data_IF_945384411161
#
_entry.id   IF_945384411161
#
_cell.length_a   1.000
_cell.length_b   1.000
_cell.length_c   1.000
_cell.angle_alpha   90.00
_cell.angle_beta   90.00
_cell.angle_gamma   90.00
#
_symmetry.space_group_name_H-M   'P 1'
#
loop_
_entity.id
_entity.type
_entity.pdbx_description
1 polymer ?
#
# COMPACT_ATOMS: atom_id res chain seq x y z
N UNK A 1 -9.53 45.03 -0.26
CA UNK A 1 -8.70 44.60 -0.44
C UNK A 1 -8.74 44.26 1.63
N UNK A 2 -9.17 42.99 1.66
CA UNK A 2 -8.80 42.32 3.11
C UNK A 2 -7.67 41.47 3.06
N UNK A 3 -6.37 41.62 3.43
CA UNK A 3 -5.90 40.52 3.28
C UNK A 3 -6.19 39.87 4.07
N UNK A 4 -6.18 38.34 4.15
CA UNK A 4 -6.35 36.81 4.72
C UNK A 4 -4.84 37.40 5.94
N UNK A 5 -4.81 37.97 7.04
CA UNK A 5 -3.98 37.94 7.90
C UNK A 5 -3.03 36.81 8.68
N UNK A 6 -2.29 36.31 8.62
CA UNK A 6 -1.50 35.45 8.99
C UNK A 6 -2.15 36.07 11.42
N UNK A 7 -2.59 35.66 11.71
CA UNK A 7 -3.59 36.10 12.91
C UNK A 7 -1.83 35.58 14.01
N UNK A 8 -1.30 36.63 14.17
CA UNK A 8 0.20 36.08 14.93
C UNK A 8 0.96 34.79 14.59
N UNK A 9 1.70 35.23 13.78
CA UNK A 9 2.81 34.36 13.33
C UNK A 9 3.33 33.35 13.02
N UNK A 10 2.15 32.28 13.83
CA UNK A 10 2.09 30.83 14.22
C UNK A 10 1.10 30.07 14.02
N UNK A 11 -0.01 31.03 13.60
CA UNK A 11 -1.54 30.15 13.57
C UNK A 11 -2.30 30.56 12.06
N UNK A 12 -2.43 29.53 11.85
CA UNK A 12 -3.58 29.37 10.61
C UNK A 12 -5.30 30.04 11.53
N UNK A 13 -5.67 30.72 10.23
CA UNK A 13 -6.95 30.71 10.48
C UNK A 13 -8.10 29.67 10.48
N UNK A 14 -8.92 29.72 11.53
CA UNK A 14 -9.98 28.49 11.69
C UNK A 14 -10.55 28.15 10.39
N UNK A 15 -11.23 29.20 9.86
CA UNK A 15 -11.89 28.92 8.54
C UNK A 15 -10.75 28.09 7.71
N UNK A 16 -9.73 28.19 6.96
CA UNK A 16 -8.62 28.11 6.27
C UNK A 16 -8.91 26.21 6.80
N UNK A 17 -9.05 25.53 8.05
CA UNK A 17 -8.74 24.57 8.82
C UNK A 17 -10.19 24.09 8.14
N UNK A 18 -11.07 24.67 8.89
CA UNK A 18 -12.40 24.23 8.47
C UNK A 18 -12.52 23.73 6.64
N UNK A 19 -12.32 24.72 5.85
CA UNK A 19 -12.26 24.46 4.57
C UNK A 19 -11.22 23.29 3.92
N UNK A 20 -10.24 23.11 4.44
CA UNK A 20 -9.22 21.95 4.30
C UNK A 20 -10.36 20.66 4.78
N UNK A 21 -10.62 20.53 6.26
CA UNK A 21 -11.21 19.10 6.31
C UNK A 21 -12.72 19.08 5.60
N UNK A 22 -13.41 19.98 5.34
CA UNK A 22 -14.58 19.71 4.13
C UNK A 22 -13.98 19.27 2.75
N UNK A 23 -12.91 20.00 2.55
CA UNK A 23 -12.15 19.37 0.97
C UNK A 23 -11.79 17.80 1.20
N UNK A 24 -11.38 17.69 2.66
CA UNK A 24 -10.84 16.18 2.68
C UNK A 24 -12.47 15.23 3.13
N UNK A 25 -13.03 15.79 3.37
CA UNK A 25 -14.39 14.80 3.84
C UNK A 25 -14.74 14.75 2.09
N UNK A 26 -15.11 15.42 1.05
CA UNK A 26 -16.00 15.68 0.03
C UNK A 26 -14.61 14.55 -0.56
N UNK A 27 -13.34 14.87 -0.63
CA UNK A 27 -12.50 13.66 -1.50
C UNK A 27 -12.62 12.41 -1.17
N UNK A 28 -12.85 12.05 0.56
CA UNK A 28 -13.35 10.70 0.77
C UNK A 28 -14.70 9.91 0.08
N UNK A 29 -15.58 10.83 0.14
CA UNK A 29 -16.64 10.55 -0.40
C UNK A 29 -16.88 10.30 -1.75
N UNK A 30 -16.39 11.22 -2.51
CA UNK A 30 -16.27 11.24 -4.12
C UNK A 30 -15.39 10.38 -4.65
N UNK A 31 -14.05 9.98 -3.93
CA UNK A 31 -13.31 8.82 -4.73
C UNK A 31 -14.42 7.22 -4.15
N UNK A 32 -14.65 6.96 -2.78
CA UNK A 32 -15.45 6.11 -2.46
C UNK A 32 -16.30 5.84 -3.14
N UNK A 33 -18.05 6.97 -3.12
CA UNK A 33 -18.35 6.41 -4.36
C UNK A 33 -18.26 6.25 -5.62
N UNK A 34 -17.62 6.91 -6.00
CA UNK A 34 -16.75 7.02 -7.72
C UNK A 34 -16.43 5.75 -7.59
N UNK A 35 -15.84 5.55 -6.96
CA UNK A 35 -15.00 3.90 -7.40
C UNK A 35 -15.94 2.48 -7.09
N UNK A 36 -16.70 2.82 -6.51
CA UNK A 36 -18.12 1.69 -5.90
C UNK A 36 -18.68 1.93 -6.74
N UNK A 37 -19.36 2.83 -7.26
CA UNK A 37 -20.22 2.96 -8.66
C UNK A 37 -19.59 2.02 -10.00
N UNK A 38 -18.11 2.48 -10.07
CA UNK A 38 -17.35 2.05 -11.01
C UNK A 38 -17.35 0.70 -10.99
N UNK A 39 -17.10 0.48 -10.06
CA UNK A 39 -17.06 -1.81 -9.55
C UNK A 39 -18.41 -2.37 -9.99
N UNK A 40 -19.84 -1.54 -9.23
CA UNK A 40 -21.00 -2.06 -9.30
C UNK A 40 -21.27 -2.10 -10.69
N UNK A 41 -21.46 -1.13 -11.40
CA UNK A 41 -21.76 -0.85 -13.20
C UNK A 41 -20.83 -2.47 -14.03
N UNK A 42 -19.43 -2.46 -13.16
CA UNK A 42 -18.89 -3.78 -14.09
C UNK A 42 -19.22 -4.92 -13.82
N UNK A 43 -19.70 -5.23 -12.60
CA UNK A 43 -20.26 -5.99 -12.06
C UNK A 43 -21.59 -6.84 -12.82
N UNK A 44 -22.48 -5.45 -12.46
CA UNK A 44 -23.88 -5.52 -13.69
C UNK A 44 -23.84 -5.90 -15.00
N UNK A 45 -22.42 -5.34 -15.37
CA UNK A 45 -22.68 -5.81 -17.06
C UNK A 45 -21.97 -7.09 -17.25
N UNK A 46 -20.80 -7.68 -16.71
CA UNK A 46 -20.51 -8.91 -16.67
C UNK A 46 -20.58 -10.40 -16.33
N UNK A 47 -21.36 -11.06 -16.88
CA UNK A 47 -22.14 -12.27 -16.24
C UNK A 47 -20.75 -13.18 -15.49
N UNK A 48 -19.68 -13.12 -16.23
CA UNK A 48 -19.04 -14.46 -15.20
C UNK A 48 -18.07 -14.06 -13.81
N UNK A 49 -18.56 -12.58 -13.82
CA UNK A 49 -18.12 -11.60 -12.29
C UNK A 49 -19.64 -11.83 -11.59
N UNK A 50 -20.58 -12.07 -12.18
CA UNK A 50 -21.72 -12.24 -11.04
C UNK A 50 -21.71 -13.40 -10.77
N UNK A 51 -21.51 -14.79 -11.76
CA UNK A 51 -21.39 -15.99 -11.70
C UNK A 51 -20.64 -16.39 -10.16
N UNK A 52 -19.58 -15.52 -10.70
CA UNK A 52 -18.53 -16.02 -9.19
C UNK A 52 -19.20 -15.48 -8.15
N UNK A 53 -19.78 -14.36 -8.37
CA UNK A 53 -20.48 -13.66 -6.76
C UNK A 53 -21.13 -14.41 -6.33
N UNK A 54 -22.18 -15.07 -7.15
CA UNK A 54 -23.44 -15.91 -6.55
C UNK A 54 -22.60 -17.29 -6.27
N UNK A 55 -21.67 -17.41 -6.61
CA UNK A 55 -21.58 -18.76 -6.03
C UNK A 55 -20.96 -18.71 -4.63
N UNK A 56 -19.90 -17.52 -4.15
CA UNK A 56 -20.43 -17.04 -3.16
C UNK A 56 -20.82 -16.60 -2.03
N UNK A 57 -21.86 -16.51 -2.58
CA UNK A 57 -23.09 -15.71 -2.28
C UNK A 57 -22.92 -14.57 -1.59
N UNK A 58 -22.59 -13.85 -1.88
CA UNK A 58 -22.16 -12.23 -1.73
C UNK A 58 -22.81 -11.04 -2.86
N UNK A 59 -23.65 -10.56 -2.46
CA UNK A 59 -24.49 -9.39 -2.88
C UNK A 59 -23.44 -8.29 -3.50
N UNK A 60 -23.38 -8.11 -5.30
CA UNK A 60 -22.55 -7.30 -5.70
C UNK A 60 -22.72 -5.71 -4.81
N UNK A 61 -23.77 -4.88 -4.24
CA UNK A 61 -23.68 -3.72 -3.97
C UNK A 61 -22.72 -4.01 -2.44
N UNK A 62 -22.72 -5.20 -1.61
CA UNK A 62 -21.67 -5.21 -1.16
C UNK A 62 -19.94 -5.53 -1.29
N UNK A 63 -19.98 -6.16 -2.31
CA UNK A 63 -18.40 -6.39 -2.98
C UNK A 63 -18.05 -5.00 -3.50
N UNK A 64 -19.14 -4.46 -4.06
CA UNK A 64 -18.75 -2.77 -4.98
C UNK A 64 -18.24 -1.96 -4.04
N UNK A 65 -19.28 -1.64 -3.09
CA UNK A 65 -18.57 -0.83 -1.65
C UNK A 65 -17.45 -1.30 -0.80
N UNK A 66 -17.71 -2.32 -0.47
CA UNK A 66 -16.45 -2.92 0.45
C UNK A 66 -15.25 -2.76 -0.47
N UNK A 67 -14.92 -3.17 -1.61
CA UNK A 67 -13.80 -3.03 -2.38
C UNK A 67 -13.36 -2.07 -2.65
N UNK A 68 -14.26 -1.18 -2.83
CA UNK A 68 -13.57 0.45 -3.23
C UNK A 68 -13.11 0.99 -1.58
N UNK A 69 -13.88 0.66 -0.62
CA UNK A 69 -13.30 1.10 0.67
C UNK A 69 -12.12 0.92 1.06
N UNK A 70 -11.58 -0.72 0.73
CA UNK A 70 -10.70 -1.65 1.18
C UNK A 70 -9.40 -0.70 -0.19
N UNK A 71 -9.67 -0.53 -1.29
CA UNK A 71 -8.97 -0.39 -2.15
C UNK A 71 -8.16 0.97 -2.08
N UNK A 72 -9.21 2.25 -2.26
CA UNK A 72 -8.78 3.57 -1.57
C UNK A 72 -8.60 3.59 -0.24
N UNK A 73 -8.89 2.96 0.95
CA UNK A 73 -8.13 2.95 1.73
C UNK A 73 -6.95 1.93 2.49
N UNK A 74 -6.21 1.47 0.87
CA UNK A 74 -5.37 0.53 1.13
C UNK A 74 -5.42 -0.49 2.23
N UNK A 75 -6.03 -0.97 2.55
CA UNK A 75 -6.61 -2.19 3.16
C UNK A 75 -6.02 -3.48 3.09
N UNK A 76 -6.10 -4.23 1.88
CA UNK A 76 -6.20 -5.45 0.96
C UNK A 76 -6.83 -6.15 1.45
N UNK A 77 -8.17 -5.89 2.08
CA UNK A 77 -9.26 -7.00 2.46
C UNK A 77 -10.38 -6.78 1.20
N UNK A 78 -10.77 -8.08 0.84
CA UNK A 78 -11.53 -8.29 0.29
C UNK A 78 -12.77 -9.23 1.03
N UNK A 79 -13.88 -9.10 0.59
CA UNK A 79 -15.50 -10.07 0.85
C UNK A 79 -15.34 -11.49 0.52
N UNK A 80 -14.26 -11.77 -0.27
CA UNK A 80 -13.72 -13.03 -1.08
C UNK A 80 -12.56 -13.72 -0.17
N UNK A 81 -12.61 -15.15 0.41
CA UNK A 81 -11.64 -15.85 0.87
C UNK A 81 -10.01 -15.83 0.21
N UNK A 82 -10.76 -15.68 -1.24
CA UNK A 82 -9.11 -15.79 -1.93
C UNK A 82 -8.46 -14.07 -2.75
N UNK A 83 -9.10 -13.66 -2.37
CA UNK A 83 -8.31 -12.19 -2.66
C UNK A 83 -9.65 -11.57 -3.93
N UNK A 84 -8.00 -11.25 -4.69
CA UNK A 84 -8.60 -10.77 -6.17
C UNK A 84 -8.37 -11.94 -7.07
N UNK A 85 -7.56 -13.11 -6.39
CA UNK A 85 -7.18 -14.65 -7.13
C UNK A 85 -8.63 -15.21 -8.00
N UNK A 86 -9.32 -15.09 -7.20
CA UNK A 86 -11.02 -15.17 -8.25
C UNK A 86 -11.09 -14.70 -9.45
N UNK A 87 -10.99 -13.17 -9.59
CA UNK A 87 -10.98 -12.18 -10.40
C UNK A 87 -9.80 -12.08 -11.36
N UNK A 88 -9.15 -13.08 -11.33
CA UNK A 88 -7.43 -12.99 -12.27
C UNK A 88 -7.89 -12.65 -13.30
N UNK A 89 -9.08 -13.35 -13.78
CA UNK A 89 -9.39 -13.17 -15.38
C UNK A 89 -10.15 -11.97 -16.12
N UNK A 90 -10.22 -11.46 -15.01
CA UNK A 90 -11.49 -10.36 -15.37
C UNK A 90 -10.54 -9.05 -15.27
N UNK A 91 -9.74 -8.69 -16.53
CA UNK A 91 -8.87 -7.86 -16.67
C UNK A 91 -9.25 -6.28 -16.22
N UNK A 92 -10.70 -5.93 -16.97
CA UNK A 92 -11.45 -5.09 -16.45
C UNK A 92 -11.80 -4.46 -15.17
N UNK A 93 -11.60 -5.45 -14.37
CA UNK A 93 -11.76 -5.15 -13.00
C UNK A 93 -10.75 -4.84 -12.57
N UNK A 94 -9.63 -5.33 -12.95
CA UNK A 94 -8.33 -5.25 -12.09
C UNK A 94 -7.70 -4.16 -12.95
N UNK A 95 -8.19 -3.26 -13.87
CA UNK A 95 -7.44 -1.93 -14.15
C UNK A 95 -8.81 -0.84 -13.90
N UNK A 96 -10.08 -1.19 -13.26
CA UNK A 96 -10.61 -0.16 -12.61
C UNK A 96 -10.23 -0.49 -10.80
N UNK A 97 -9.75 -1.09 -10.40
CA UNK A 97 -9.10 -1.08 -9.32
C UNK A 97 -8.04 -0.66 -8.90
N UNK A 98 -7.19 -0.69 -10.20
CA UNK A 98 -5.72 0.18 -9.90
C UNK A 98 -5.18 1.29 -9.64
N UNK A 99 -6.93 2.56 -10.30
CA UNK A 99 -7.21 3.81 -10.01
C UNK A 99 -7.29 3.95 -8.51
N UNK A 100 -8.16 3.50 -7.94
CA UNK A 100 -8.82 3.44 -6.81
C UNK A 100 -7.34 3.05 -5.63
N UNK A 101 -7.04 2.31 -6.05
CA UNK A 101 -5.49 2.01 -4.98
C UNK A 101 -4.69 3.18 -5.04
N UNK A 102 -4.55 3.91 -6.47
CA UNK A 102 -3.32 5.05 -6.55
C UNK A 102 -4.29 6.64 -5.97
N UNK A 103 -5.21 6.03 -5.81
CA UNK A 103 -6.14 7.47 -5.34
C UNK A 103 -6.02 7.42 -3.85
N UNK A 104 -5.67 6.01 -3.37
CA UNK A 104 -5.23 5.70 -1.67
C UNK A 104 -4.19 6.50 -1.00
N UNK A 105 -3.78 6.23 -0.33
CA UNK A 105 -2.55 6.45 0.09
C UNK A 105 -0.99 6.66 -0.24
N UNK A 106 -0.85 5.74 -1.49
CA UNK A 106 0.31 6.34 -2.70
C UNK A 106 0.68 7.49 -3.49
N UNK A 107 -0.93 7.86 -4.12
CA UNK A 107 -0.85 9.50 -4.55
C UNK A 107 -2.02 10.16 -3.88
N UNK A 108 -2.15 9.95 -2.40
CA UNK A 108 -3.50 11.08 -1.82
C UNK A 108 -2.61 12.13 -1.94
N UNK A 109 -1.35 12.80 -1.83
CA UNK A 109 -0.80 13.88 -1.72
C UNK A 109 -1.20 14.78 -3.16
N UNK A 110 -0.40 14.04 -4.16
CA UNK A 110 -1.08 14.86 -4.93
C UNK A 110 -2.81 14.93 -5.74
N UNK A 111 -3.35 14.00 -4.97
CA UNK A 111 -4.83 13.83 -5.57
C UNK A 111 -5.84 14.74 -4.94
N UNK A 112 -5.31 15.28 -3.57
CA UNK A 112 -5.94 15.73 -2.64
C UNK A 112 -5.43 17.27 -3.13
N UNK A 113 -4.18 18.01 -3.79
CA UNK A 113 -4.11 19.37 -4.30
C UNK A 113 -4.81 19.38 -5.29
N UNK A 114 -5.05 18.14 -6.51
CA UNK A 114 -6.02 18.42 -8.04
C UNK A 114 -6.71 18.76 -7.04
N UNK A 115 -7.66 18.31 -6.15
CA UNK A 115 -9.08 18.01 -5.71
C UNK A 115 -9.14 19.88 -5.31
N UNK A 116 -8.29 20.58 -4.81
CA UNK A 116 -8.39 21.81 -3.88
C UNK A 116 -8.58 22.49 -4.80
N UNK A 117 -7.36 22.09 -6.45
CA UNK A 117 -7.44 23.17 -7.42
C UNK A 117 -8.44 22.90 -8.10
N UNK A 118 -9.34 21.98 -8.28
CA UNK A 118 -11.04 21.96 -8.59
C UNK A 118 -11.64 22.75 -7.93
N UNK A 119 -12.11 22.56 -6.50
CA UNK A 119 -12.58 23.19 -5.23
C UNK A 119 -12.13 24.74 -5.47
N UNK A 120 -11.25 25.31 -5.63
CA UNK A 120 -10.75 26.72 -5.90
C UNK A 120 -11.82 27.16 -7.20
N UNK A 121 -11.87 26.32 -8.14
CA UNK A 121 -12.22 26.94 -9.57
C UNK A 121 -13.77 27.05 -9.33
N UNK A 122 -14.64 25.75 -8.85
CA UNK A 122 -15.79 25.68 -8.43
C UNK A 122 -16.23 26.91 -7.19
N UNK A 123 -15.93 26.96 -6.29
CA UNK A 123 -16.60 27.77 -5.26
C UNK A 123 -15.53 28.93 -4.99
N UNK A 124 -14.44 29.72 -5.89
CA UNK A 124 -13.66 30.97 -6.18
C UNK A 124 -13.17 31.78 -4.67
N UNK A 125 -13.14 30.32 -3.62
CA UNK A 125 -12.95 30.79 -2.27
C UNK A 125 -11.28 31.01 -2.20
N UNK A 126 -11.26 32.21 -1.42
CA UNK A 126 -9.83 32.64 -1.39
C UNK A 126 -8.60 31.70 -0.30
N UNK A 127 -9.63 30.95 0.39
CA UNK A 127 -9.21 30.43 1.56
C UNK A 127 -8.17 29.02 0.79
N UNK A 128 -8.59 28.23 -0.25
CA UNK A 128 -8.51 27.39 -0.96
C UNK A 128 -7.09 27.70 -1.85
N UNK A 129 -6.91 29.18 -2.38
CA UNK A 129 -5.82 29.83 -2.78
C UNK A 129 -4.48 29.76 -1.46
N UNK A 130 -4.71 30.24 -0.74
CA UNK A 130 -3.84 30.62 0.54
C UNK A 130 -3.12 29.01 0.90
N UNK A 131 -4.24 28.09 1.10
CA UNK A 131 -3.61 26.67 1.30
C UNK A 131 -2.58 26.24 0.17
N UNK A 132 -3.11 26.48 -1.45
CA UNK A 132 -2.44 25.87 -1.74
C UNK A 132 -0.92 26.43 -2.19
N UNK A 133 -0.60 28.20 -1.65
CA UNK A 133 0.08 28.75 -1.95
C UNK A 133 1.19 28.11 -0.72
N UNK A 134 0.83 28.25 0.51
CA UNK A 134 1.17 28.13 1.85
C UNK A 134 1.11 26.83 2.30
N UNK A 135 1.29 25.79 1.94
CA UNK A 135 1.08 24.81 2.41
C UNK A 135 1.70 24.19 3.72
N UNK A 136 3.34 24.89 3.61
CA UNK A 136 4.07 24.46 4.90
C UNK A 136 3.35 25.30 5.83
N UNK A 137 2.91 26.38 5.94
CA UNK A 137 2.28 26.93 7.33
C UNK A 137 0.52 26.28 7.59
N UNK A 138 0.18 25.72 6.44
CA UNK A 138 -1.13 25.02 7.03
C UNK A 138 -0.96 23.49 8.13
N UNK A 139 0.11 22.99 7.97
CA UNK A 139 0.61 22.30 8.71
C UNK A 139 0.78 20.93 8.46
N UNK A 140 0.03 20.59 7.63
CA UNK A 140 -0.67 19.19 7.40
C UNK A 140 0.43 18.60 6.37
N UNK A 141 1.01 17.27 6.74
CA UNK A 141 1.78 16.63 6.41
C UNK A 141 1.54 16.14 5.16
N UNK A 142 0.35 16.06 4.42
CA UNK A 142 0.13 15.44 3.38
C UNK A 142 0.24 16.66 2.27
N UNK A 143 -0.29 17.39 2.80
CA UNK A 143 -0.28 18.82 1.37
C UNK A 143 1.28 19.51 1.51
N UNK A 144 1.46 18.56 0.16
CA UNK A 144 3.01 19.15 -0.38
C UNK A 144 2.68 19.73 -1.73
N UNK A 145 4.20 20.73 -2.15
CA UNK A 145 4.38 21.50 -3.10
C UNK A 145 4.20 21.17 -4.14
N UNK A 146 3.73 21.76 -5.00
CA UNK A 146 3.61 21.20 -6.33
C UNK A 146 4.75 20.29 -7.60
N UNK A 147 5.78 20.82 -7.03
CA UNK A 147 6.83 20.28 -7.21
C UNK A 147 7.26 18.54 -6.75
N UNK A 148 7.28 18.63 -5.55
CA UNK A 148 7.17 17.74 -4.70
C UNK A 148 6.21 16.85 -4.90
N UNK A 149 4.62 17.07 -5.35
CA UNK A 149 3.85 16.04 -6.40
C UNK A 149 4.08 15.62 -7.33
N UNK A 150 4.54 16.35 -8.34
CA UNK A 150 5.47 15.81 -9.29
C UNK A 150 6.45 14.98 -9.14
N UNK A 151 7.40 15.01 -8.57
CA UNK A 151 7.81 14.51 -8.16
C UNK A 151 7.67 13.01 -7.04
N UNK A 152 6.65 13.41 -6.71
CA UNK A 152 6.38 11.96 -6.17
C UNK A 152 5.68 10.84 -7.11
N UNK A 153 5.36 11.48 -8.01
CA UNK A 153 4.14 10.49 -8.91
C UNK A 153 5.39 10.67 -9.88
N UNK A 154 5.99 11.05 -10.53
CA UNK A 154 7.14 10.60 -11.18
C UNK A 154 8.12 9.40 -10.92
N UNK A 155 8.40 8.85 -9.42
CA UNK A 155 8.70 8.17 -8.41
C UNK A 155 7.90 6.86 -8.33
N UNK A 156 6.75 7.35 -8.12
CA UNK A 156 5.66 6.27 -8.39
C UNK A 156 5.33 5.60 -9.28
N UNK A 157 5.30 6.23 -10.86
CA UNK A 157 5.18 5.51 -12.09
C UNK A 157 6.66 4.93 -12.28
N UNK A 158 7.72 5.24 -11.90
CA UNK A 158 9.07 4.50 -11.98
C UNK A 158 9.03 3.21 -11.34
N UNK A 159 8.47 3.35 -10.27
CA UNK A 159 8.26 2.03 -9.46
C UNK A 159 7.68 1.23 -9.96
N UNK A 160 6.34 1.47 -10.46
CA UNK A 160 4.92 0.41 -10.79
C UNK A 160 5.74 0.10 -12.05
N UNK A 161 6.40 0.80 -13.27
CA UNK A 161 7.05 0.83 -14.47
C UNK A 161 8.04 -0.14 -14.07
N UNK A 162 9.10 -0.39 -13.39
CA UNK A 162 10.31 -0.97 -13.10
C UNK A 162 9.84 -2.71 -12.40
N UNK A 163 8.77 -2.63 -11.63
CA UNK A 163 8.09 -3.68 -11.37
C UNK A 163 7.94 -4.73 -12.33
N UNK A 164 6.38 -4.08 -13.14
CA UNK A 164 6.20 -4.52 -13.71
C UNK A 164 6.67 -5.51 -15.07
N UNK A 165 7.83 -4.47 -15.39
CA UNK A 165 8.87 -5.02 -16.36
C UNK A 165 9.39 -6.34 -15.76
N UNK A 166 9.87 -6.51 -14.34
CA UNK A 166 10.69 -6.96 -13.77
C UNK A 166 9.93 -8.49 -13.54
N UNK A 167 8.76 -8.16 -12.91
CA UNK A 167 7.64 -9.18 -12.92
C UNK A 167 7.35 -9.80 -14.22
N UNK A 168 7.05 -9.44 -15.04
CA UNK A 168 6.60 -10.18 -16.50
C UNK A 168 7.90 -10.69 -17.16
N UNK A 169 9.23 -10.00 -16.89
CA UNK A 169 10.61 -10.74 -17.05
C UNK A 169 10.86 -12.49 -16.40
N UNK A 170 10.45 -12.06 -14.83
CA UNK A 170 11.03 -13.30 -14.33
C UNK A 170 9.62 -14.43 -14.08
N UNK A 171 8.60 -14.01 -14.06
CA UNK A 171 7.11 -14.85 -13.94
C UNK A 171 6.38 -15.59 -15.28
N UNK A 172 7.07 -14.64 -16.32
CA UNK A 172 6.34 -14.82 -18.07
C UNK A 172 5.98 -16.74 -17.92
N UNK A 173 6.96 -17.38 -17.63
CA UNK A 173 6.30 -18.63 -17.65
C UNK A 173 6.47 -20.21 -16.60
N UNK A 174 6.11 -18.90 -15.58
CA UNK A 174 5.89 -19.82 -14.07
C UNK A 174 4.39 -20.22 -14.42
N UNK A 175 3.94 -21.28 -12.89
CA UNK A 175 3.23 -21.98 -13.35
C UNK A 175 2.09 -20.84 -12.66
N UNK A 176 2.00 -19.85 -11.68
CA UNK A 176 1.23 -19.35 -11.10
C UNK A 176 0.36 -18.10 -12.30
N UNK A 177 1.46 -17.99 -13.63
CA UNK A 177 0.27 -17.11 -14.69
C UNK A 177 0.09 -18.54 -16.02
N UNK A 178 0.44 -18.95 -16.02
CA UNK A 178 0.79 -20.42 -17.06
C UNK A 178 -1.12 -20.54 -17.63
N UNK A 179 -2.25 -20.32 -16.70
CA UNK A 179 -3.91 -20.55 -17.29
C UNK A 179 -4.12 -19.29 -17.79
N UNK A 180 -3.07 -17.87 -17.89
CA UNK A 180 -3.37 -16.32 -18.13
C UNK A 180 -2.65 -16.32 -19.46
N UNK A 181 -3.61 -15.18 -20.71
CA UNK A 181 -3.37 -14.86 -21.79
C UNK A 181 -2.66 -13.89 -21.60
N UNK A 182 -1.69 -13.91 -23.03
CA UNK A 182 -0.89 -12.28 -22.59
C UNK A 182 -0.95 -11.06 -22.10
N UNK A 183 -2.85 -10.60 -22.23
CA UNK A 183 -3.10 -9.52 -22.26
C UNK A 183 -3.15 -9.78 -20.72
N UNK A 184 -3.72 -10.56 -19.87
CA UNK A 184 -3.75 -10.83 -18.73
C UNK A 184 -3.01 -10.60 -18.08
N UNK A 185 -1.78 -11.41 -17.87
CA UNK A 185 -0.54 -11.68 -17.59
C UNK A 185 0.26 -10.47 -17.41
N UNK A 186 -0.10 -9.09 -18.26
CA UNK A 186 0.36 -7.93 -18.67
C UNK A 186 -0.19 -6.92 -17.39
N UNK A 187 -1.69 -6.76 -17.81
CA UNK A 187 -2.35 -6.86 -16.61
C UNK A 187 -2.41 -6.88 -15.10
N UNK A 188 -2.09 -8.44 -14.59
CA UNK A 188 -1.95 -8.92 -13.83
C UNK A 188 -1.00 -8.55 -12.96
N UNK A 189 0.38 -8.50 -14.09
CA UNK A 189 1.95 -8.16 -13.89
C UNK A 189 1.53 -6.56 -12.75
N UNK A 190 0.55 -5.61 -13.92
CA UNK A 190 0.70 -4.22 -13.52
C UNK A 190 -0.16 -4.22 -12.31
N UNK A 191 -1.46 -4.73 -11.76
CA UNK A 191 -2.18 -5.13 -10.88
C UNK A 191 -0.86 -5.32 -9.18
N UNK A 192 -0.39 -6.56 -9.69
CA UNK A 192 0.58 -6.97 -8.58
C UNK A 192 1.65 -5.53 -8.24
N UNK A 193 2.16 -4.95 -8.90
CA UNK A 193 3.13 -3.88 -8.54
C UNK A 193 2.55 -2.51 -8.04
N UNK A 194 1.49 -2.22 -8.29
CA UNK A 194 0.54 -1.64 -7.96
C UNK A 194 0.35 -1.56 -6.38
N UNK A 195 0.03 -3.17 -6.45
CA UNK A 195 -0.25 -3.42 -4.54
C UNK A 195 0.57 -3.77 -3.87
N UNK A 196 2.14 -3.82 -4.32
CA UNK A 196 2.84 -4.37 -3.47
C UNK A 196 3.46 -2.88 -2.91
N UNK A 197 2.74 -1.51 -2.87
CA UNK A 197 3.00 -0.57 -2.98
C UNK A 197 2.15 -0.18 -2.04
N UNK A 198 1.70 -0.95 -0.60
CA UNK A 198 0.78 -1.04 0.37
C UNK A 198 -0.84 -1.01 0.18
N UNK A 199 -1.18 -1.36 -0.77
CA UNK A 199 -2.43 -1.96 -1.02
C UNK A 199 -3.00 -3.28 -0.81
N UNK A 200 -2.29 -4.61 -0.86
CA UNK A 200 -1.84 -5.82 -0.47
C UNK A 200 -3.14 -6.92 -0.78
N UNK A 201 -3.86 -6.62 -2.25
CA UNK A 201 -5.00 -7.52 -2.96
C UNK A 201 -3.53 -8.12 -4.06
N UNK A 202 -4.17 -9.43 -3.86
CA UNK A 202 -3.46 -10.37 -4.75
C UNK A 202 -4.37 -11.19 -5.90
N UNK A 203 -3.41 -11.43 -6.94
CA UNK A 203 -4.31 -12.12 -8.16
C UNK A 203 -3.46 -13.34 -8.07
N UNK A 204 -2.74 -13.70 -7.91
CA UNK A 204 -1.81 -14.68 -7.92
C UNK A 204 -1.45 -15.25 -6.06
N UNK A 205 -1.10 -16.27 -6.10
CA UNK A 205 -0.63 -16.88 -4.79
C UNK A 205 1.28 -16.49 -4.90
N UNK A 206 1.50 -15.51 -3.63
CA UNK A 206 2.64 -14.91 -3.72
C UNK A 206 3.62 -15.84 -3.57
N UNK A 207 3.40 -17.40 -2.71
CA UNK A 207 4.46 -18.17 -2.39
C UNK A 207 4.57 -18.82 -3.74
N UNK A 208 4.10 -18.88 -4.74
CA UNK A 208 4.52 -19.47 -5.69
C UNK A 208 5.35 -18.65 -7.00
N UNK A 209 5.80 -17.56 -6.60
CA UNK A 209 6.31 -16.51 -7.54
C UNK A 209 8.30 -16.59 -6.95
N UNK A 210 8.64 -16.36 -8.16
CA UNK A 210 10.37 -16.34 -7.88
C UNK A 210 10.93 -15.72 -6.66
N UNK A 211 12.21 -16.56 -5.56
CA UNK A 211 12.00 -15.79 -4.55
C UNK A 211 12.76 -13.82 -4.87
N UNK A 212 13.04 -13.77 -6.01
CA UNK A 212 14.06 -12.86 -7.06
C UNK A 212 12.36 -11.47 -6.39
N UNK A 213 11.19 -11.69 -7.00
CA UNK A 213 10.38 -10.69 -6.87
C UNK A 213 9.62 -10.61 -5.97
N UNK A 214 9.77 -12.00 -4.80
CA UNK A 214 9.71 -11.93 -3.23
C UNK A 214 10.49 -11.34 -2.52
N UNK A 215 12.04 -10.62 -2.72
CA UNK A 215 12.67 -9.94 -2.44
C UNK A 215 12.31 -8.27 -2.43
N UNK A 216 12.28 -8.36 -3.98
CA UNK A 216 11.22 -7.05 -4.39
C UNK A 216 10.78 -6.52 -3.96
N UNK A 217 9.24 -7.26 -3.39
CA UNK A 217 8.02 -6.73 -3.01
C UNK A 217 8.69 -6.60 -1.64
N UNK A 218 9.08 -7.44 -0.73
CA UNK A 218 9.94 -7.05 0.07
C UNK A 218 10.66 -5.55 -0.06
N UNK A 219 11.38 -5.28 -0.12
CA UNK A 219 12.19 -4.05 -0.57
C UNK A 219 11.05 -2.67 -0.76
N UNK A 220 10.06 -2.75 -1.65
CA UNK A 220 8.93 -1.59 -1.75
C UNK A 220 7.99 -1.50 -0.72
N UNK A 221 7.64 -3.11 -0.13
CA UNK A 221 6.62 -2.67 1.01
C UNK A 221 7.45 -1.97 2.08
N UNK A 222 8.31 -2.09 2.43
CA UNK A 222 9.72 -1.40 3.40
C UNK A 222 9.61 -0.04 3.30
N UNK A 223 10.07 0.05 1.85
CA UNK A 223 9.57 2.07 1.32
C UNK A 223 8.10 2.58 1.75
N UNK A 224 8.98 3.82 2.46
CA UNK A 224 7.20 4.72 2.97
C UNK A 224 6.40 4.80 1.38
N UNK A 225 5.52 5.35 1.20
CA UNK A 225 4.39 5.99 0.09
C UNK A 225 4.89 7.01 -0.57
N UNK A 226 5.12 7.79 0.69
CA UNK A 226 6.18 9.55 -0.07
C UNK A 226 7.14 8.90 -0.70
N UNK A 227 8.06 8.12 -0.71
CA UNK A 227 9.42 8.10 -1.31
C UNK A 227 9.79 8.93 -2.44
N UNK A 228 10.80 9.60 -2.56
CA UNK A 228 10.77 10.00 -3.89
C UNK A 228 12.76 10.60 -4.18
N UNK A 229 12.98 9.66 -5.53
CA UNK A 229 14.36 10.31 -5.37
C UNK A 229 14.77 10.98 -6.08
N UNK A 230 14.11 12.00 -6.34
CA UNK A 230 14.27 13.45 -7.44
C UNK A 230 14.99 14.75 -6.31
N UNK A 231 16.11 14.60 -6.60
CA UNK A 231 16.52 16.25 -5.74
C UNK A 231 14.94 17.65 -5.46
N UNK A 232 15.44 17.82 -4.16
CA UNK A 232 14.50 18.96 -3.63
C UNK A 232 14.77 19.93 -4.44
N UNK A 233 15.01 20.75 -5.52
CA UNK A 233 15.41 21.97 -5.81
C UNK A 233 15.01 23.23 -4.43
N UNK A 234 16.43 23.46 -3.61
CA UNK A 234 16.41 24.34 -3.07
C UNK A 234 17.78 24.34 -1.92
N UNK A 235 18.64 23.58 -2.50
CA UNK A 235 19.74 23.50 -1.55
C UNK A 235 20.76 23.43 -2.54
N UNK A 236 21.22 24.82 -3.33
CA UNK A 236 22.56 24.81 -3.81
C UNK A 236 23.73 25.64 -3.40
N UNK A 237 23.56 26.64 -1.73
CA UNK A 237 25.06 26.84 -1.59
C UNK A 237 25.56 26.78 -0.15
N UNK A 238 25.27 25.36 0.51
CA UNK A 238 25.77 25.23 1.95
C UNK A 238 26.31 23.50 1.78
N UNK A 239 26.50 22.77 0.82
CA UNK A 239 26.26 21.39 0.37
C UNK A 239 27.37 20.45 1.46
N UNK A 240 28.48 20.93 2.29
CA UNK A 240 29.60 20.27 2.56
C UNK A 240 29.23 19.52 4.03
N UNK A 241 28.76 20.12 4.84
CA UNK A 241 28.94 20.03 6.13
C UNK A 241 27.34 19.27 6.61
N UNK A 242 26.40 19.95 6.05
CA UNK A 242 24.81 19.59 6.16
C UNK A 242 24.43 17.84 5.20
N UNK A 243 25.51 17.90 4.64
CA UNK A 243 25.28 16.73 3.54
C UNK A 243 25.79 15.36 4.65
N UNK A 244 27.05 15.61 5.67
CA UNK A 244 27.53 14.73 6.28
C UNK A 244 26.75 14.36 7.68
N UNK A 245 26.00 15.71 7.98
CA UNK A 245 25.26 15.66 9.13
C UNK A 245 24.09 14.65 8.41
N UNK A 246 23.00 14.90 7.40
CA UNK A 246 21.92 14.48 7.17
C UNK A 246 22.48 12.88 6.72
N UNK A 247 23.44 12.79 6.33
CA UNK A 247 23.82 10.87 5.87
C UNK A 247 24.19 10.60 6.86
N UNK A 248 25.03 11.01 8.58
CA UNK A 248 24.93 10.41 9.53
C UNK A 248 23.45 9.96 10.39
N UNK A 249 22.52 11.42 9.98
CA UNK A 249 21.02 11.52 10.63
C UNK A 249 20.44 10.09 9.48
N UNK A 250 20.39 10.34 8.66
CA UNK A 250 20.06 8.77 7.59
C UNK A 250 20.48 7.57 7.71
N UNK A 251 21.70 7.76 8.17
CA UNK A 251 22.57 6.14 8.55
C UNK A 251 21.66 5.79 9.80
N UNK A 252 21.80 6.64 10.87
CA UNK A 252 21.24 6.73 12.14
C UNK A 252 20.01 5.79 12.13
N UNK A 253 18.71 6.55 11.66
CA UNK A 253 17.80 6.49 11.31
C UNK A 253 16.83 5.18 10.08
N UNK A 254 17.88 4.98 9.68
CA UNK A 254 17.77 3.66 8.68
C UNK A 254 18.46 2.80 9.53
N UNK A 255 19.40 2.66 10.26
CA UNK A 255 20.26 1.73 11.31
C UNK A 255 18.90 1.62 12.84
N UNK A 256 18.47 2.28 13.03
CA UNK A 256 17.57 2.53 14.14
C UNK A 256 15.96 1.03 13.76
N UNK A 257 15.27 2.18 12.65
CA UNK A 257 14.00 1.43 11.85
C UNK A 257 14.26 -0.45 11.44
N UNK A 258 15.46 -0.02 10.82
CA UNK A 258 16.08 -2.06 10.55
C UNK A 258 16.39 -2.80 11.73
N UNK A 259 16.72 -2.00 13.02
CA UNK A 259 17.69 -2.94 14.00
C UNK A 259 15.76 -3.14 14.88
N UNK A 260 14.69 -2.77 15.08
CA UNK A 260 13.99 -2.91 15.46
C UNK A 260 13.16 -4.01 14.71
N UNK A 261 13.00 -4.01 13.44
CA UNK A 261 12.19 -5.03 12.60
C UNK A 261 13.40 -5.87 12.90
N UNK A 262 14.34 -5.98 12.59
CA UNK A 262 15.47 -7.45 13.46
C UNK A 262 15.03 -7.98 14.86
N UNK A 263 15.50 -7.29 15.46
CA UNK A 263 14.69 -7.52 16.76
C UNK A 263 12.87 -8.01 16.84
N UNK A 264 12.23 -7.75 16.14
CA UNK A 264 11.06 -8.42 16.09
C UNK A 264 11.00 -9.69 15.46
N UNK A 265 11.86 -10.13 14.12
CA UNK A 265 12.29 -10.56 13.44
C UNK A 265 12.88 -12.00 14.40
N UNK A 266 13.58 -11.98 15.05
CA UNK A 266 14.09 -12.75 15.68
C UNK A 266 13.30 -13.20 17.03
N UNK A 267 12.52 -11.97 17.92
CA UNK A 267 11.69 -12.71 18.71
C UNK A 267 10.57 -13.35 18.28
N UNK A 268 10.13 -13.31 16.73
CA UNK A 268 9.13 -14.39 16.16
C UNK A 268 9.44 -15.81 15.75
N UNK A 269 10.66 -15.61 15.64
CA UNK A 269 11.85 -16.83 15.20
C UNK A 269 12.40 -17.64 16.64
N UNK A 270 12.26 -16.66 17.67
CA UNK A 270 12.26 -17.89 19.07
C UNK A 270 10.84 -18.57 19.56
N UNK A 271 9.45 -17.18 18.85
CA UNK A 271 8.41 -17.76 19.19
C UNK A 271 7.87 -19.08 18.35
N UNK A 272 8.24 -19.03 17.55
CA UNK A 272 8.08 -20.26 16.48
C UNK A 272 9.18 -21.23 16.33
N UNK A 273 9.79 -21.09 16.81
CA UNK A 273 11.08 -22.19 17.10
C UNK A 273 10.73 -23.54 16.56
N UNK A 274 9.34 -23.77 17.34
CA UNK A 274 9.14 -25.59 17.05
C UNK A 274 8.55 -25.77 15.36
N UNK A 275 7.63 -24.65 15.03
CA UNK A 275 6.78 -24.51 13.92
C UNK A 275 7.90 -24.68 12.77
N UNK A 276 9.17 -23.64 12.96
CA UNK A 276 10.39 -23.65 12.07
C UNK A 276 11.26 -25.01 12.13
N UNK A 277 11.28 -25.57 13.00
CA UNK A 277 11.98 -27.47 13.22
C UNK A 277 10.91 -28.17 12.74
N UNK A 278 9.88 -27.86 12.54
CA UNK A 278 9.20 -29.54 12.23
C UNK A 278 8.41 -29.26 10.52
N UNK A 279 8.19 -27.79 10.35
CA UNK A 279 7.91 -27.09 9.13
C UNK A 279 8.95 -26.21 8.19
N UNK A 280 10.05 -26.79 7.95
CA UNK A 280 11.41 -25.68 7.27
C UNK A 280 10.96 -24.56 6.12
N UNK A 281 10.01 -25.42 5.21
CA UNK A 281 9.58 -25.08 4.08
C UNK A 281 8.66 -23.90 4.32
N UNK A 282 7.88 -23.82 4.82
CA UNK A 282 6.89 -22.73 5.09
C UNK A 282 7.48 -21.69 5.94
N UNK A 283 7.80 -22.10 7.38
CA UNK A 283 8.08 -21.68 8.85
C UNK A 283 9.93 -21.21 8.47
N UNK A 284 10.61 -20.62 7.14
CA UNK A 284 11.83 -20.19 7.13
C UNK A 284 11.64 -18.65 7.41
N UNK A 285 13.17 -18.29 7.43
CA UNK A 285 13.38 -16.92 7.95
C UNK A 285 12.79 -15.83 7.19
N UNK A 286 12.98 -15.95 6.12
CA UNK A 286 12.85 -15.58 5.06
C UNK A 286 10.79 -14.90 4.75
N UNK A 287 9.92 -16.44 4.98
CA UNK A 287 8.65 -16.24 5.33
C UNK A 287 8.45 -15.38 6.42
N UNK A 288 9.13 -15.59 7.57
CA UNK A 288 8.93 -14.68 8.90
C UNK A 288 9.28 -13.13 8.14
N UNK A 289 10.30 -13.35 7.84
CA UNK A 289 11.01 -11.67 7.78
C UNK A 289 9.90 -10.89 6.53
N UNK A 290 9.23 -11.54 5.39
CA UNK A 290 8.40 -10.85 4.52
C UNK A 290 6.86 -10.66 5.53
N UNK A 291 6.73 -11.57 6.27
CA UNK A 291 5.61 -11.26 7.12
C UNK A 291 5.80 -10.05 7.86
N UNK A 292 6.57 -9.78 9.02
CA UNK A 292 7.05 -8.76 9.49
C UNK A 292 7.19 -7.68 8.51
N UNK A 293 7.66 -7.60 7.56
CA UNK A 293 7.69 -6.36 6.85
C UNK A 293 6.93 -5.78 6.24
N UNK A 294 5.72 -6.67 5.89
CA UNK A 294 4.41 -6.78 4.87
C UNK A 294 3.65 -6.15 6.15
N UNK A 295 3.81 -6.55 8.00
CA UNK A 295 2.85 -5.58 8.89
C UNK A 295 3.17 -4.82 8.90
N UNK A 296 4.51 -4.12 9.00
CA UNK A 296 5.24 -2.69 9.37
C UNK A 296 4.74 -1.83 8.25
N UNK A 297 4.90 -2.42 6.91
CA UNK A 297 4.62 -1.20 6.20
C UNK A 297 2.99 -1.40 5.82
N UNK A 298 2.11 -1.93 6.58
CA UNK A 298 1.17 -2.50 6.83
C UNK A 298 0.63 -2.48 4.99
N UNK A 299 0.94 -3.34 4.38
CA UNK A 299 0.77 -3.70 3.35
C UNK A 299 -0.51 -5.01 3.24
N UNK A 300 -0.14 -5.87 3.96
CA UNK A 300 -1.14 -6.87 3.66
C UNK A 300 -0.91 -7.97 2.81
N UNK A 301 0.16 -8.06 1.90
CA UNK A 301 0.84 -9.41 1.16
C UNK A 301 1.44 -10.49 2.83
N UNK A 302 0.63 -11.92 1.63
CA UNK A 302 1.12 -12.93 2.93
C UNK A 302 1.63 -14.00 1.70
N UNK A 303 2.61 -14.77 2.50
CA UNK A 303 3.03 -16.18 1.20
C UNK A 303 1.70 -17.01 1.74
N UNK A 304 0.68 -17.08 2.87
CA UNK A 304 0.18 -18.14 3.05
C UNK A 304 0.65 -19.19 3.67
N UNK A 305 -0.26 -20.27 3.49
CA UNK A 305 0.36 -21.61 3.75
C UNK A 305 0.14 -22.58 2.95
N UNK A 306 0.82 -23.51 2.54
CA UNK A 306 0.51 -24.71 1.86
C UNK A 306 1.17 -25.81 2.60
N UNK A 307 0.40 -26.94 2.23
CA UNK A 307 0.19 -28.41 2.71
C UNK A 307 1.49 -28.71 1.60
N UNK A 308 1.46 -28.68 0.56
CA UNK A 308 2.44 -28.95 -0.48
C UNK A 308 3.93 -28.96 -0.58
N UNK A 309 4.11 -28.13 0.46
CA UNK A 309 5.23 -27.54 0.90
C UNK A 309 6.04 -28.61 1.86
N UNK A 310 5.52 -29.18 2.84
CA UNK A 310 5.09 -29.84 4.06
C UNK A 310 6.19 -31.49 3.50
N UNK A 311 7.18 -31.40 4.15
CA UNK A 311 8.47 -32.06 3.79
C UNK A 311 7.32 -33.72 4.58
N UNK A 312 7.14 -33.81 5.40
CA UNK A 312 6.35 -35.15 5.94
C UNK A 312 4.69 -34.93 5.90
N UNK A 313 4.22 -35.65 4.34
CA UNK A 313 3.03 -35.25 4.07
C UNK A 313 2.34 -35.79 5.08
N UNK A 314 1.48 -35.43 5.92
CA UNK A 314 0.47 -35.89 6.92
C UNK A 314 -0.92 -35.46 6.01
N UNK A 315 -1.63 -36.94 6.11
CA UNK A 315 -2.80 -37.00 5.28
C UNK A 315 -3.62 -36.23 6.03
N UNK A 316 -3.75 -35.95 7.45
CA UNK A 316 -4.22 -34.33 7.82
C UNK A 316 -4.15 -33.19 7.03
N UNK A 317 -3.05 -32.85 6.79
CA UNK A 317 -2.61 -31.59 6.44
C UNK A 317 -3.97 -30.76 5.52
N UNK A 318 -4.84 -29.46 5.33
CA UNK A 318 -5.78 -29.29 4.71
C UNK A 318 -5.32 -27.73 4.55
N UNK A 319 -5.10 -27.60 3.26
CA UNK A 319 -4.45 -25.72 2.71
C UNK A 319 -5.91 -24.81 2.92
N UNK A 320 -5.56 -23.93 3.89
CA UNK A 320 -6.11 -22.62 4.10
C UNK A 320 -6.06 -21.41 3.51
N UNK A 321 -7.74 -20.77 3.61
CA UNK A 321 -7.63 -19.45 2.77
C UNK A 321 -7.10 -17.98 3.39
N UNK A 322 -6.29 -18.79 4.66
CA UNK A 322 -6.11 -17.55 5.05
C UNK A 322 -4.30 -16.82 5.31
N UNK A 323 -4.05 -16.05 5.69
CA UNK A 323 -2.85 -15.61 5.18
C UNK A 323 -1.51 -16.16 6.75
N UNK A 324 -0.34 -16.78 6.00
CA UNK A 324 0.55 -17.55 6.84
C UNK A 324 0.75 -17.73 8.32
N UNK A 325 0.22 -15.87 8.94
CA UNK A 325 0.40 -15.75 10.56
C UNK A 325 -0.67 -16.61 11.12
N UNK A 326 -1.65 -17.03 10.48
CA UNK A 326 -2.86 -18.03 10.63
C UNK A 326 -2.23 -19.04 11.35
N UNK A 327 -1.43 -19.43 11.43
CA UNK A 327 -0.75 -21.04 11.19
C UNK A 327 0.26 -20.72 12.79
N UNK A 328 0.39 -19.36 13.17
CA UNK A 328 1.32 -18.86 13.61
C UNK A 328 0.35 -18.98 15.41
N UNK A 329 1.63 -19.28 16.61
CA UNK A 329 1.20 -19.46 17.69
C UNK A 329 0.44 -18.01 18.31
N UNK A 330 -0.01 -17.97 19.62
CA UNK A 330 -0.62 -17.14 19.88
C UNK A 330 0.02 -15.77 20.71
N UNK A 331 0.98 -16.08 20.70
CA UNK A 331 2.50 -15.25 21.81
C UNK A 331 3.03 -14.38 20.07
N UNK A 332 3.14 -15.28 19.08
CA UNK A 332 3.90 -14.73 17.43
C UNK A 332 2.94 -13.88 17.40
N UNK A 333 1.51 -14.05 16.85
CA UNK A 333 0.22 -13.29 16.49
C UNK A 333 0.21 -11.90 17.31
N UNK A 334 0.61 -12.13 18.43
CA UNK A 334 0.62 -10.93 19.60
C UNK A 334 2.10 -9.99 19.05
N UNK A 335 2.75 -10.73 18.94
CA UNK A 335 4.19 -10.09 18.75
C UNK A 335 3.76 -9.04 17.31
N UNK A 336 2.68 -9.96 15.99
CA UNK A 336 2.71 -9.19 14.81
C UNK A 336 1.79 -8.22 15.10
N UNK A 337 0.72 -8.10 15.67
CA UNK A 337 -0.04 -6.89 16.20
C UNK A 337 0.79 -5.65 16.50
N UNK A 338 1.88 -5.87 17.45
CA UNK A 338 2.63 -4.32 17.84
C UNK A 338 3.46 -3.95 16.44
N UNK A 339 3.74 -4.78 15.56
CA UNK A 339 4.67 -4.79 14.76
C UNK A 339 3.93 -3.70 14.00
N UNK A 340 2.52 -4.03 13.32
CA UNK A 340 1.61 -3.48 12.53
C UNK A 340 1.50 -1.71 13.47
N UNK A 341 0.89 -1.69 14.37
CA UNK A 341 0.69 -0.42 15.63
C UNK A 341 2.10 0.33 15.23
N UNK A 342 3.39 -0.09 15.86
CA UNK A 342 4.53 0.53 15.11
C UNK A 342 4.87 1.06 13.47
N UNK A 343 4.35 -0.01 12.92
CA UNK A 343 4.15 0.90 11.51
C UNK A 343 3.39 1.94 11.40
N UNK A 344 2.10 2.21 11.61
CA UNK A 344 1.48 2.87 11.53
C UNK A 344 1.68 3.99 12.17
N UNK A 345 2.40 4.05 13.56
CA UNK A 345 2.36 5.18 14.16
C UNK A 345 4.06 5.51 14.08
N UNK A 346 4.57 5.35 12.98
CA UNK A 346 6.27 5.61 12.73
C UNK A 346 6.61 7.46 12.09
N UNK A 347 5.08 7.45 11.85
CA UNK A 347 5.49 9.24 11.51
C UNK A 347 5.22 10.32 12.79
N UNK A 348 5.19 9.67 13.90
CA UNK A 348 5.56 10.16 15.46
C UNK A 348 6.79 9.48 15.70
N UNK A 349 7.11 8.53 15.83
CA UNK A 349 8.25 7.97 16.50
C UNK A 349 9.64 8.58 16.19
N UNK A 350 9.40 9.38 14.98
CA UNK A 350 10.47 9.67 13.88
C UNK A 350 10.87 11.04 13.88
N UNK A 351 10.63 11.63 15.27
CA UNK A 351 10.88 13.05 15.77
C UNK A 351 11.62 12.44 17.55
N UNK A 352 11.35 11.24 17.78
CA UNK A 352 12.16 10.84 19.50
C UNK A 352 13.70 10.78 19.08
N UNK A 353 14.89 11.33 18.92
CA UNK A 353 15.89 11.36 18.82
C UNK A 353 16.70 12.84 18.80
#
# INVERSE_FOLDING_TARGET
>A
MSGIHLENKDRVEPETIESLSYAFMVYILVTNLGCSLAIYLYISLVPDAQEVLKKKGIGYVIFSVFTSISSVGNCGFTPVNENMVIFQKNTILLLLIIPSILLGNTLFAPCLRFMMWSLKKITKKKEYDFILQHPKVVGYKHLMNSKECVYLMVTVITFIVMQTILFCSLEWNSEALREMNKYQQIVGALFQSVNARHAGENIVDLSSLSSSILVLYTIMMYLPSYTSFLPKDGEHDSNVEMKDKRRRVCENWILSQLSYLAIFVMLICITEREAMATDPLNFNVFSITFEVISAYGNVGFSLGYSCQRLLNHNIHCKDASYGFVGRWSGKGKVILIIVMIFGRLKGFNMKGG
#
